data_IF_995389981109
#
_entry.id   IF_995389981109
#
_cell.length_a   1.000
_cell.length_b   1.000
_cell.length_c   1.000
_cell.angle_alpha   90.00
_cell.angle_beta   90.00
_cell.angle_gamma   90.00
#
_symmetry.space_group_name_H-M   'P 1'
#
loop_
_entity.id
_entity.type
_entity.pdbx_description
1 polymer ?
#
# COMPACT_ATOMS: atom_id res chain seq x y z
N UNK A 1 -4.73 7.66 13.28
CA UNK A 1 -4.47 6.77 11.78
C UNK A 1 -4.41 5.39 12.16
N UNK A 2 -5.12 4.06 11.60
CA UNK A 2 -4.76 2.67 12.14
C UNK A 2 -3.92 2.28 11.37
N UNK A 3 -3.59 1.52 11.67
CA UNK A 3 -2.96 0.48 10.60
C UNK A 3 -2.31 -1.14 11.10
N UNK A 4 -2.81 -2.32 10.23
CA UNK A 4 -2.55 -3.72 11.09
C UNK A 4 -1.40 -3.74 10.27
N UNK A 5 -0.25 -4.80 11.43
CA UNK A 5 0.97 -5.02 11.29
C UNK A 5 1.57 -6.80 12.45
N UNK A 6 2.22 -7.02 12.45
CA UNK A 6 2.40 -8.38 13.64
C UNK A 6 3.13 -7.60 14.35
N UNK A 7 2.94 -8.34 15.65
CA UNK A 7 2.85 -7.99 17.07
C UNK A 7 4.51 -7.46 16.95
N UNK A 8 5.51 -8.31 16.13
CA UNK A 8 6.71 -7.89 16.05
C UNK A 8 7.08 -6.33 15.67
N UNK A 9 5.78 -5.79 14.76
CA UNK A 9 6.61 -4.31 14.35
C UNK A 9 5.45 -3.33 15.23
N UNK A 10 4.76 -3.66 16.29
CA UNK A 10 3.36 -3.02 16.60
C UNK A 10 4.13 -1.51 17.20
N UNK A 11 5.81 -1.29 18.13
CA UNK A 11 6.39 -0.69 18.31
C UNK A 11 7.02 0.41 17.55
N UNK A 12 7.70 -0.12 16.29
CA UNK A 12 7.47 0.19 15.18
C UNK A 12 6.64 1.24 14.51
N UNK A 13 5.11 1.03 14.31
CA UNK A 13 3.93 1.17 13.93
C UNK A 13 3.70 2.61 14.64
N UNK A 14 3.60 2.21 16.17
CA UNK A 14 3.23 3.44 16.84
C UNK A 14 4.67 4.78 16.77
N UNK A 15 5.70 4.34 16.51
CA UNK A 15 6.87 5.23 16.43
C UNK A 15 6.60 5.80 14.85
N UNK A 16 6.01 5.60 14.31
CA UNK A 16 5.72 5.93 12.88
C UNK A 16 4.48 6.87 12.90
N UNK A 17 4.04 7.07 14.26
CA UNK A 17 2.36 7.63 14.19
C UNK A 17 1.02 7.15 13.89
N UNK A 18 1.12 5.35 14.07
CA UNK A 18 0.15 4.94 14.13
C UNK A 18 -0.76 5.40 15.27
N UNK A 19 -1.65 5.65 15.91
CA UNK A 19 -2.64 5.51 17.23
C UNK A 19 -3.15 4.34 17.46
N UNK A 20 -3.77 3.71 16.55
CA UNK A 20 -4.44 1.96 16.43
C UNK A 20 -3.44 1.17 15.76
N UNK A 21 -2.84 0.15 16.06
CA UNK A 21 -2.01 -1.17 15.81
C UNK A 21 -3.06 -2.10 15.75
N UNK A 22 -3.33 -2.90 15.01
CA UNK A 22 -3.86 -4.11 15.05
C UNK A 22 -3.08 -5.41 14.51
N UNK A 23 -2.76 -6.68 15.46
CA UNK A 23 -2.32 -7.59 14.97
C UNK A 23 -2.93 -8.56 14.23
N UNK A 24 -2.50 -7.96 13.04
CA UNK A 24 -3.80 -9.39 11.71
C UNK A 24 -3.49 -11.07 12.04
N UNK A 25 -2.49 -11.76 12.99
CA UNK A 25 -2.84 -12.44 13.47
C UNK A 25 -3.60 -12.58 14.90
N UNK A 26 -3.84 -12.44 15.38
CA UNK A 26 -5.02 -12.45 16.15
C UNK A 26 -5.66 -11.55 16.71
N UNK A 27 -6.14 -10.65 15.72
CA UNK A 27 -7.62 -9.83 15.36
C UNK A 27 -7.81 -9.73 14.18
N UNK A 28 -9.27 -9.48 13.44
CA UNK A 28 -9.70 -8.88 13.13
C UNK A 28 -9.60 -7.24 12.61
N UNK A 29 -9.52 -6.95 11.86
CA UNK A 29 -9.48 -5.22 12.15
C UNK A 29 -10.66 -4.86 11.57
N UNK A 30 -11.69 -5.33 10.70
CA UNK A 30 -13.05 -5.28 10.67
C UNK A 30 -13.71 -5.00 11.31
N UNK A 31 -13.75 -5.91 12.43
CA UNK A 31 -14.63 -6.08 13.92
C UNK A 31 -14.20 -4.93 14.82
N UNK A 32 -12.94 -4.03 14.38
CA UNK A 32 -12.00 -2.78 15.53
C UNK A 32 -12.85 -1.35 14.86
N UNK A 33 -12.46 -1.50 13.21
CA UNK A 33 -12.09 -0.26 13.41
C UNK A 33 -13.58 -0.02 12.47
N UNK A 34 -14.08 1.09 12.45
CA UNK A 34 -15.15 2.12 11.53
C UNK A 34 -15.13 3.25 11.52
N UNK A 35 -15.32 3.83 10.63
CA UNK A 35 -16.17 5.35 9.98
C UNK A 35 -14.74 5.71 9.74
N UNK A 36 -14.03 5.20 9.17
CA UNK A 36 -12.79 5.83 8.23
C UNK A 36 -12.84 6.58 6.85
N UNK A 37 -12.36 7.74 6.77
CA UNK A 37 -12.59 8.63 5.18
C UNK A 37 -12.04 7.51 4.28
N UNK A 38 -10.65 7.25 4.57
CA UNK A 38 -9.88 6.72 3.54
C UNK A 38 -9.14 5.60 3.83
N UNK A 39 -9.13 4.54 3.07
CA UNK A 39 -8.25 3.00 3.16
C UNK A 39 -7.41 3.33 2.13
N UNK A 40 -6.21 2.87 2.43
CA UNK A 40 -5.22 2.46 1.80
C UNK A 40 -4.72 1.08 1.89
N UNK A 41 -5.33 0.14 0.89
CA UNK A 41 -4.77 -0.75 0.80
C UNK A 41 -3.50 -1.61 -0.10
N UNK A 42 -2.72 -2.42 0.32
CA UNK A 42 -1.56 -2.33 -0.39
C UNK A 42 -1.50 -4.63 -0.15
N UNK A 43 -2.40 -5.48 0.16
CA UNK A 43 -2.97 -6.25 0.30
C UNK A 43 -3.71 -7.05 -0.44
N UNK A 44 -4.15 -8.07 -0.41
CA UNK A 44 -5.45 -8.97 -1.59
C UNK A 44 -6.31 -8.67 -1.67
N UNK A 45 -7.91 -8.78 -2.52
CA UNK A 45 -8.59 -8.74 -2.72
C UNK A 45 -9.93 -9.18 -1.30
N UNK A 46 -9.17 -9.93 -0.66
CA UNK A 46 -10.17 -10.59 0.38
C UNK A 46 -10.10 -9.00 1.77
N UNK A 47 -8.75 -8.23 1.99
CA UNK A 47 -8.49 -7.70 2.78
C UNK A 47 -9.17 -5.99 2.37
N UNK A 48 -9.10 -6.02 1.29
CA UNK A 48 -9.54 -4.93 0.01
C UNK A 48 -10.91 -4.67 0.57
N UNK A 49 -12.05 -6.50 0.67
CA UNK A 49 -13.29 -6.65 0.77
C UNK A 49 -13.82 -5.78 2.63
N UNK A 50 -12.62 -6.22 2.96
CA UNK A 50 -12.82 -5.79 4.44
C UNK A 50 -12.51 -4.23 4.79
N UNK A 51 -11.98 -4.16 3.93
CA UNK A 51 -11.60 -2.14 4.07
C UNK A 51 -13.02 -1.38 3.55
N UNK A 52 -13.44 -1.81 3.02
CA UNK A 52 -14.47 -1.19 2.27
C UNK A 52 -15.62 -1.18 3.75
N UNK A 53 -15.68 -2.50 4.53
CA UNK A 53 -16.67 -2.08 5.36
C UNK A 53 -16.56 -0.90 6.68
N UNK A 54 -15.16 -0.80 6.29
CA UNK A 54 -14.82 0.14 7.75
C UNK A 54 -14.69 1.14 7.49
N UNK A 55 -15.29 1.85 5.99
CA UNK A 55 -15.46 3.17 5.57
C UNK A 55 -16.68 3.64 5.90
N UNK A 56 -16.56 5.48 6.46
CA UNK A 56 -17.84 5.51 6.61
C UNK A 56 -18.50 5.96 5.15
N UNK A 57 -20.02 6.35 4.43
CA UNK A 57 -20.57 6.56 3.72
C UNK A 57 -19.82 8.02 2.72
N UNK A 58 -19.26 7.57 1.64
CA UNK A 58 -18.17 8.62 0.89
C UNK A 58 -17.03 8.81 1.06
N UNK A 59 -16.53 7.61 2.01
CA UNK A 59 -15.35 7.26 2.26
C UNK A 59 -14.75 6.47 0.79
N UNK A 60 -13.24 6.55 0.79
CA UNK A 60 -12.60 6.21 -0.26
C UNK A 60 -11.57 4.79 -0.27
N UNK A 61 -11.64 3.70 -0.64
CA UNK A 61 -10.77 2.69 -0.99
C UNK A 61 -9.91 2.72 -1.70
N UNK A 62 -8.77 3.41 -1.46
CA UNK A 62 -7.44 3.23 -2.18
C UNK A 62 -6.66 1.75 -2.39
N UNK A 63 -6.61 1.31 -3.63
CA UNK A 63 -5.75 -0.12 -3.78
C UNK A 63 -4.55 0.24 -4.18
N UNK A 64 -3.24 -0.34 -4.34
CA UNK A 64 -2.26 -0.85 -4.69
C UNK A 64 -1.68 -1.59 -5.46
N UNK A 65 -2.63 -2.84 -4.69
CA UNK A 65 -2.90 -4.12 -5.00
C UNK A 65 -3.65 -4.71 -5.78
N UNK A 66 -4.55 -5.58 -6.20
CA UNK A 66 -5.28 -6.15 -6.39
C UNK A 66 -6.01 -5.64 -8.21
N UNK A 67 -7.54 -5.85 -7.82
CA UNK A 67 -7.72 -6.19 -9.50
C UNK A 67 -7.91 -4.02 -10.06
N UNK A 68 -6.82 -3.98 -11.12
CA UNK A 68 -7.02 -2.23 -11.80
C UNK A 68 -8.51 -2.55 -12.03
N UNK A 69 -9.20 -0.92 -11.57
CA UNK A 69 -10.07 -0.18 -12.29
C UNK A 69 -10.34 0.59 -13.50
N UNK A 70 -11.72 0.36 -14.06
CA UNK A 70 -11.43 1.10 -15.32
C UNK A 70 -10.46 2.26 -15.98
N UNK A 71 -10.61 3.32 -14.54
CA UNK A 71 -9.55 4.04 -15.11
C UNK A 71 -7.85 3.78 -15.24
N UNK A 72 -7.62 2.68 -14.77
CA UNK A 72 -5.81 2.16 -15.19
C UNK A 72 -6.16 1.85 -16.65
N UNK A 73 -7.30 0.89 -17.17
CA UNK A 73 -7.62 1.04 -18.41
C UNK A 73 -7.19 2.24 -19.68
N UNK A 74 -7.56 3.37 -19.25
CA UNK A 74 -7.68 4.36 -19.74
C UNK A 74 -6.20 4.74 -19.82
N UNK A 75 -5.77 5.29 -18.75
CA UNK A 75 -4.18 5.87 -18.17
C UNK A 75 -2.96 4.58 -19.16
N UNK A 76 -2.65 3.61 -18.92
CA UNK A 76 -2.25 2.66 -20.31
C UNK A 76 -2.58 3.00 -21.44
N UNK A 77 -3.84 3.84 -21.99
CA UNK A 77 -4.16 3.81 -23.20
C UNK A 77 -4.32 2.31 -23.58
N UNK A 78 -4.67 1.29 -22.89
CA UNK A 78 -5.65 -0.23 -23.51
C UNK A 78 -6.76 -0.05 -24.92
N UNK A 79 -6.41 -0.95 -25.88
CA UNK A 79 -7.04 -0.59 -26.46
C UNK A 79 -8.87 -1.43 -25.97
N UNK A 80 -9.77 -1.72 -26.56
CA UNK A 80 -11.04 -1.86 -26.56
C UNK A 80 -11.54 -2.72 -25.71
N UNK A 81 -10.86 -3.85 -25.82
CA UNK A 81 -10.58 -5.46 -25.58
C UNK A 81 -10.42 -5.43 -23.84
N UNK A 82 -8.77 -5.32 -23.89
CA UNK A 82 -8.40 -4.94 -22.95
C UNK A 82 -9.28 -3.95 -21.54
N UNK A 83 -9.38 -2.74 -22.02
CA UNK A 83 -10.31 -2.13 -21.25
C UNK A 83 -11.87 -3.42 -20.69
N UNK A 84 -12.38 -3.70 -21.44
CA UNK A 84 -13.47 -4.37 -20.92
C UNK A 84 -13.17 -5.74 -20.02
N UNK A 85 -11.94 -6.44 -20.29
CA UNK A 85 -10.83 -7.45 -19.01
C UNK A 85 -11.32 -6.67 -18.35
N UNK A 86 -10.46 -5.31 -18.07
CA UNK A 86 -10.13 -4.53 -16.71
C UNK A 86 -11.02 -4.15 -16.06
N UNK A 87 -12.57 -3.95 -16.83
CA UNK A 87 -13.57 -3.73 -16.39
C UNK A 87 -14.30 -4.81 -15.74
N UNK A 88 -14.17 -6.03 -16.00
CA UNK A 88 -14.98 -7.27 -15.57
C UNK A 88 -14.14 -7.57 -14.52
N UNK A 89 -12.71 -7.29 -14.18
CA UNK A 89 -11.97 -7.78 -13.07
C UNK A 89 -12.38 -7.10 -11.82
N UNK A 90 -12.59 -5.59 -12.04
CA UNK A 90 -12.49 -4.80 -10.78
C UNK A 90 -14.11 -4.63 -10.67
N UNK A 91 -15.32 -5.62 -11.24
CA UNK A 91 -16.66 -5.11 -11.31
C UNK A 91 -17.19 -5.58 -10.24
N UNK A 92 -16.49 -7.10 -9.46
CA UNK A 92 -17.39 -7.67 -8.07
C UNK A 92 -16.82 -6.39 -6.92
N UNK A 93 -16.10 -6.14 -6.70
CA UNK A 93 -15.15 -4.86 -5.45
C UNK A 93 -15.94 -3.65 -5.99
N UNK A 94 -16.03 -3.29 -7.26
CA UNK A 94 -16.96 -1.92 -7.49
C UNK A 94 -18.37 -2.08 -7.24
N UNK A 95 -18.91 -3.07 -7.39
CA UNK A 95 -20.35 -3.51 -6.89
C UNK A 95 -20.50 -3.34 -5.48
N UNK A 96 -19.53 -4.02 -4.94
CA UNK A 96 -19.28 -3.95 -3.46
C UNK A 96 -19.42 -2.56 -2.83
N UNK A 97 -18.67 -1.76 -3.26
CA UNK A 97 -18.32 -0.46 -2.96
C UNK A 97 -19.68 0.36 -3.45
N UNK A 98 -20.26 0.25 -4.32
CA UNK A 98 -21.27 1.16 -4.63
C UNK A 98 -22.44 0.74 -3.87
N UNK A 99 -22.46 -0.74 -2.89
CA UNK A 99 -23.46 -1.25 -2.12
C UNK A 99 -23.08 -0.31 -1.11
N UNK A 100 -21.63 0.08 -0.45
CA UNK A 100 -21.95 0.16 0.76
C UNK A 100 -21.54 1.68 0.38
N UNK A 101 -22.02 2.01 -0.44
CA UNK A 101 -22.12 3.93 -0.25
C UNK A 101 -20.29 4.08 -0.57
N UNK A 102 -19.59 3.53 -0.80
CA UNK A 102 -17.95 3.98 -0.55
C UNK A 102 -17.38 4.20 -2.43
N UNK A 103 -16.82 5.05 -2.61
CA UNK A 103 -16.18 4.90 -3.84
C UNK A 103 -14.33 3.96 -3.35
N UNK A 104 -14.35 3.32 -4.80
CA UNK A 104 -12.98 2.24 -4.85
C UNK A 104 -12.30 2.96 -6.25
N UNK A 105 -10.86 2.96 -5.66
CA UNK A 105 -9.60 3.34 -6.79
C UNK A 105 -8.63 2.67 -6.76
N UNK A 106 -7.98 2.46 -8.20
CA UNK A 106 -6.73 1.57 -8.24
C UNK A 106 -5.92 2.38 -8.40
N UNK A 107 -4.85 2.52 -7.52
CA UNK A 107 -3.24 3.44 -7.90
C UNK A 107 -2.11 2.78 -8.63
N UNK A 108 -2.19 2.86 -9.73
CA UNK A 108 -0.75 2.45 -10.45
C UNK A 108 0.24 3.34 -10.59
N UNK A 109 1.31 2.75 -9.88
CA UNK A 109 2.44 3.57 -9.92
C UNK A 109 2.90 4.19 -11.19
N UNK A 110 3.60 5.19 -11.08
CA UNK A 110 4.33 5.20 -12.89
C UNK A 110 5.71 6.14 -12.23
N UNK A 111 6.75 5.44 -12.81
CA UNK A 111 7.96 6.16 -12.77
C UNK A 111 7.93 7.43 -13.09
N UNK A 112 8.11 8.68 -12.19
CA UNK A 112 7.92 10.00 -13.00
C UNK A 112 9.22 11.05 -11.80
N UNK A 113 10.15 11.38 -12.70
CA UNK A 113 11.40 12.27 -12.30
C UNK A 113 10.44 13.21 -11.40
N UNK A 114 9.60 14.45 -11.42
CA UNK A 114 9.11 15.48 -10.63
C UNK A 114 8.64 15.04 -9.53
N UNK A 115 7.94 13.96 -9.21
CA UNK A 115 7.07 13.20 -8.36
C UNK A 115 8.48 12.69 -7.34
N UNK A 116 9.31 11.98 -7.97
CA UNK A 116 10.92 11.98 -6.97
C UNK A 116 11.57 12.67 -6.69
N UNK A 117 11.84 14.11 -6.92
CA UNK A 117 12.07 15.24 -6.78
C UNK A 117 11.38 15.63 -5.54
N UNK A 118 9.85 15.45 -5.68
CA UNK A 118 9.38 16.38 -4.40
C UNK A 118 9.24 15.26 -3.07
N UNK A 119 9.30 14.00 -3.50
CA UNK A 119 9.62 12.72 -2.42
C UNK A 119 10.72 13.05 -1.96
N UNK A 120 11.93 13.46 -2.61
CA UNK A 120 13.33 14.08 -2.05
C UNK A 120 13.51 15.06 -1.29
N UNK A 121 12.71 16.36 -1.35
CA UNK A 121 12.48 17.20 -0.31
C UNK A 121 11.75 16.97 0.75
N UNK A 122 10.50 16.49 0.52
CA UNK A 122 10.13 15.72 1.99
C UNK A 122 10.99 14.86 3.01
N UNK A 123 11.69 14.37 2.37
CA UNK A 123 12.81 13.89 3.02
C UNK A 123 13.77 14.36 3.75
N UNK A 124 14.33 15.26 3.05
CA UNK A 124 14.97 16.51 3.17
C UNK A 124 14.57 17.43 4.24
N UNK A 125 13.26 17.34 4.54
CA UNK A 125 12.85 18.37 5.26
C UNK A 125 12.08 17.43 6.47
N UNK A 126 12.43 15.93 6.48
CA UNK A 126 11.62 15.50 7.55
C UNK A 126 10.45 15.06 7.76
N UNK A 127 9.82 15.56 6.81
CA UNK A 127 8.42 15.28 6.54
C UNK A 127 7.68 13.88 6.31
N UNK A 128 8.89 13.19 5.57
CA UNK A 128 8.62 12.03 5.53
C UNK A 128 10.45 10.97 6.01
N UNK A 129 9.64 10.08 6.93
CA UNK A 129 11.07 9.60 7.33
C UNK A 129 10.58 8.02 6.95
N UNK A 130 11.87 7.52 5.88
CA UNK A 130 12.08 6.13 5.71
C UNK A 130 12.68 5.35 6.46
N UNK A 131 11.89 4.19 6.76
CA UNK A 131 12.51 3.21 7.42
C UNK A 131 14.03 2.30 6.86
N UNK A 132 15.06 2.43 7.23
CA UNK A 132 16.15 1.35 6.74
C UNK A 132 16.60 0.17 7.48
N UNK A 133 15.89 -1.07 7.26
CA UNK A 133 16.26 -1.50 8.17
C UNK A 133 17.86 -2.88 8.01
N UNK A 134 18.36 -2.58 6.77
CA UNK A 134 19.56 -3.01 6.56
C UNK A 134 20.26 -2.07 5.50
N UNK A 135 22.05 -2.02 5.56
CA UNK A 135 22.44 -1.37 4.49
C UNK A 135 23.59 -2.33 4.27
N UNK A 136 23.79 -2.75 2.90
CA UNK A 136 24.63 -3.78 2.55
C UNK A 136 25.69 -3.23 1.64
N UNK A 137 27.14 -3.08 1.68
CA UNK A 137 27.75 -3.18 0.92
C UNK A 137 27.83 -3.78 -0.49
N UNK A 138 27.94 -2.72 -2.08
CA UNK A 138 27.76 -3.14 -3.26
C UNK A 138 28.10 -4.39 -3.60
N UNK A 139 29.30 -4.81 -3.44
CA UNK A 139 29.81 -6.48 -2.88
C UNK A 139 29.22 -7.58 -2.28
N UNK A 140 28.34 -6.96 -1.70
CA UNK A 140 26.72 -8.10 -0.85
C UNK A 140 25.76 -7.98 -1.22
N UNK A 141 25.44 -7.39 -2.94
CA UNK A 141 24.18 -7.57 -3.30
C UNK A 141 23.26 -8.43 -3.51
N UNK A 142 23.92 -9.71 -3.54
CA UNK A 142 23.01 -11.00 -3.79
C UNK A 142 22.98 -11.36 -2.18
N UNK A 143 23.62 -11.21 -1.42
CA UNK A 143 23.14 -11.16 0.34
C UNK A 143 21.42 -10.27 0.18
N UNK A 144 22.14 -9.29 0.03
CA UNK A 144 21.25 -8.21 -0.04
C UNK A 144 19.47 -8.89 -0.44
N UNK A 145 19.83 -9.11 -1.99
CA UNK A 145 18.47 -10.08 -2.60
C UNK A 145 18.11 -11.19 -1.93
N UNK A 146 18.77 -12.01 -1.24
CA UNK A 146 18.28 -13.33 -0.72
C UNK A 146 17.86 -12.71 0.66
N UNK A 147 18.23 -11.73 1.30
CA UNK A 147 17.56 -11.12 2.03
C UNK A 147 15.93 -10.63 2.02
N UNK A 148 16.21 -10.04 1.44
CA UNK A 148 14.41 -9.75 0.79
C UNK A 148 13.65 -10.64 0.53
N UNK A 149 14.26 -11.49 -0.06
CA UNK A 149 13.34 -12.89 -0.68
C UNK A 149 12.91 -13.63 0.83
N UNK A 150 13.31 -13.35 1.78
CA UNK A 150 13.11 -13.97 3.13
C UNK A 150 12.00 -13.55 3.24
N UNK A 151 11.10 -12.07 2.93
CA UNK A 151 9.76 -11.79 3.15
C UNK A 151 10.25 -10.40 4.73
N UNK A 152 11.03 -10.66 5.46
CA UNK A 152 11.53 -10.44 6.84
C UNK A 152 12.03 -9.06 7.01
N UNK A 153 12.23 -8.52 5.88
CA UNK A 153 12.77 -7.07 6.07
C UNK A 153 11.68 -5.83 6.74
N UNK A 154 12.01 -5.11 7.52
CA UNK A 154 11.26 -4.18 8.49
C UNK A 154 11.40 -2.56 8.01
N UNK A 155 11.46 -2.87 6.69
CA UNK A 155 11.61 -1.31 6.14
C UNK A 155 12.64 -1.68 4.55
N UNK A 156 13.73 -0.92 4.06
CA UNK A 156 14.49 -0.41 2.96
C UNK A 156 15.49 -1.06 3.33
N UNK A 157 15.78 -2.32 2.15
CA UNK A 157 17.01 -2.67 2.38
C UNK A 157 17.87 -2.32 1.16
N UNK A 158 19.22 -0.99 1.82
CA UNK A 158 19.78 -0.14 0.84
C UNK A 158 21.32 -0.99 0.69
N UNK A 159 20.94 -0.85 -0.99
CA UNK A 159 23.12 -0.94 -1.26
C UNK A 159 23.66 -0.06 -1.42
N UNK A 160 25.09 0.02 -0.50
CA UNK A 160 25.81 1.15 -0.46
C UNK A 160 26.93 1.21 -1.50
N UNK A 161 26.69 1.87 -2.78
CA UNK A 161 27.72 1.97 -3.68
C UNK A 161 29.12 2.78 -3.60
N UNK A 162 28.92 3.77 -3.06
CA UNK A 162 29.91 4.72 -2.77
C UNK A 162 30.66 4.39 -1.50
N UNK A 163 31.75 4.20 -1.32
CA UNK A 163 32.51 4.72 0.47
C UNK A 163 32.45 6.11 0.67
N UNK A 164 31.64 7.05 1.44
CA UNK A 164 31.78 8.16 1.50
C UNK A 164 33.29 8.07 2.64
#
# INVERSE_FOLDING_TARGET
MATTTSAANTNLAKSLGADIVIDYKKEDFETILKDYDVVLNSQDTKTLEKSLRILKPNGKAISISGPPDPDFGKEIKANWFLKVVVKMLSAGIRKKAKQLGVTFSFLFMRAQGQQLTQITKLIESGVIKPVIDKVFPFDQTNDALAYVETGRAKGKVVIKIKQQ
#
